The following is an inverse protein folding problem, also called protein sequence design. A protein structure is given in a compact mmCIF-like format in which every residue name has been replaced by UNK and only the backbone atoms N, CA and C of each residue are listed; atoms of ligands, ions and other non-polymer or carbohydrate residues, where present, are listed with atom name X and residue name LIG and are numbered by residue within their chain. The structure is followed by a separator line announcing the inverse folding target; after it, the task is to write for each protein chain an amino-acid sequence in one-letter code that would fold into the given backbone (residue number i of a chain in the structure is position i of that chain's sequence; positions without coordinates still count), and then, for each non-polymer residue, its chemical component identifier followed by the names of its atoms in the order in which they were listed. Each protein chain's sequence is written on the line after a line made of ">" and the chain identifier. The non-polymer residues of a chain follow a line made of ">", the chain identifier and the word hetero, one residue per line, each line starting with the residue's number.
data_IF_455150142273
#
_entry.id   IF_455150142273
#
_cell.length_a   1.000
_cell.length_b   1.000
_cell.length_c   1.000
_cell.angle_alpha   90.00
_cell.angle_beta   90.00
_cell.angle_gamma   90.00
#
_symmetry.space_group_name_H-M   'P 1'
#
loop_
_entity.id
_entity.type
_entity.pdbx_description
1 polymer ?
#
# COMPACT_ATOMS: atom_id res chain seq x y z
N UNK A 1 13.99 1.26 3.22
CA UNK A 1 13.11 0.93 3.68
C UNK A 1 12.87 -0.69 2.81
N UNK A 2 12.39 -1.82 2.84
CA UNK A 2 11.99 -2.84 1.89
C UNK A 2 10.77 -3.08 2.54
N UNK A 3 9.82 -2.91 1.82
CA UNK A 3 8.43 -3.01 1.78
C UNK A 3 7.59 -4.35 1.07
N UNK A 4 7.17 -5.17 1.69
CA UNK A 4 5.91 -6.53 0.78
C UNK A 4 4.67 -6.21 0.52
N UNK A 5 5.04 -5.62 -1.39
CA UNK A 5 4.15 -5.29 -1.54
C UNK A 5 2.90 -6.60 -1.54
N UNK A 6 1.83 -6.47 -1.29
CA UNK A 6 0.50 -6.78 -0.61
C UNK A 6 1.32 -8.46 0.44
N UNK A 7 1.78 -8.69 0.89
CA UNK A 7 2.82 -9.03 1.86
C UNK A 7 3.68 -10.15 0.37
N UNK A 8 4.06 -11.16 1.24
CA UNK A 8 5.01 -12.65 0.20
C UNK A 8 3.74 -13.40 -0.24
N UNK A 9 3.79 -13.37 -1.33
CA UNK A 9 2.14 -13.74 -2.23
C UNK A 9 2.95 -14.58 -3.31
N UNK A 10 3.89 -15.26 -3.79
CA UNK A 10 4.39 -16.06 -4.21
C UNK A 10 4.09 -17.73 -3.86
N UNK A 11 3.60 -18.18 -2.91
CA UNK A 11 3.16 -19.16 -2.25
C UNK A 11 1.75 -19.15 -1.54
N UNK A 12 1.66 -17.89 -1.48
CA UNK A 12 0.32 -17.17 -0.51
C UNK A 12 -0.64 -16.26 -1.29
N UNK A 13 -2.20 -16.40 -0.71
CA UNK A 13 -3.07 -15.55 -1.19
C UNK A 13 -2.38 -14.00 -1.29
N UNK A 14 -2.32 -13.12 -2.01
CA UNK A 14 -1.94 -11.56 -1.80
C UNK A 14 -2.73 -10.89 -1.10
N UNK A 15 -2.71 -9.75 -0.53
CA UNK A 15 -3.38 -9.14 0.61
C UNK A 15 -4.22 -9.84 1.68
N UNK A 16 -3.41 -11.31 2.12
CA UNK A 16 -3.89 -11.91 3.44
C UNK A 16 -3.45 -12.11 4.58
N UNK A 17 -3.60 -12.31 5.72
CA UNK A 17 -2.49 -12.09 7.13
C UNK A 17 -1.62 -13.18 6.96
N UNK A 18 -2.02 -14.32 6.48
CA UNK A 18 -0.53 -15.48 6.02
C UNK A 18 0.45 -14.67 5.40
N UNK A 19 0.05 -13.86 3.78
CA UNK A 19 1.08 -13.49 3.26
C UNK A 19 1.87 -12.21 4.30
N UNK A 20 1.37 -11.48 4.78
CA UNK A 20 1.81 -10.27 6.00
C UNK A 20 2.48 -10.93 6.98
N UNK A 21 2.09 -12.62 7.70
CA UNK A 21 2.79 -13.02 8.79
C UNK A 21 4.33 -13.54 7.85
N UNK A 22 4.09 -14.32 6.72
CA UNK A 22 5.27 -14.34 6.31
C UNK A 22 6.12 -13.41 5.52
N UNK A 23 5.89 -12.36 5.32
CA UNK A 23 6.87 -10.94 5.16
C UNK A 23 7.20 -10.56 6.22
N UNK A 24 6.51 -10.58 7.97
CA UNK A 24 7.57 -10.44 9.07
C UNK A 24 8.62 -11.12 9.15
N UNK A 25 8.27 -12.41 8.91
CA UNK A 25 9.37 -13.71 9.06
C UNK A 25 10.14 -13.91 8.42
N UNK A 26 10.26 -12.93 7.22
CA UNK A 26 11.88 -12.58 6.58
C UNK A 26 12.71 -11.36 7.13
N UNK A 27 11.60 -10.29 7.91
CA UNK A 27 12.44 -9.31 8.27
C UNK A 27 12.05 -8.02 7.62
N UNK A 28 11.13 -7.99 6.62
CA UNK A 28 10.96 -6.79 6.37
C UNK A 28 10.50 -5.24 6.98
N UNK A 29 10.87 -4.51 6.51
CA UNK A 29 10.68 -2.95 7.60
C UNK A 29 8.93 -2.55 7.33
N UNK A 30 8.29 -2.85 6.33
CA UNK A 30 7.11 -2.71 6.47
C UNK A 30 6.35 -3.71 5.53
N UNK A 31 4.63 -3.86 5.57
CA UNK A 31 3.87 -4.56 4.30
C UNK A 31 3.32 -3.09 3.35
N UNK A 32 2.67 -3.59 2.55
CA UNK A 32 2.35 -2.78 1.82
C UNK A 32 0.85 -4.10 1.30
N UNK A 33 -0.82 -2.83 1.59
CA UNK A 33 -1.82 -3.60 1.33
C UNK A 33 -2.89 -2.74 0.43
N UNK A 34 -3.88 -3.60 -0.21
CA UNK A 34 -5.12 -2.63 -0.96
C UNK A 34 -6.16 -2.75 -0.25
N UNK A 35 -6.97 -1.78 -0.32
CA UNK A 35 -7.98 -1.26 0.73
C UNK A 35 -9.07 -0.45 0.10
N UNK A 36 -10.21 -1.45 0.35
CA UNK A 36 -11.65 -0.85 -0.06
C UNK A 36 -12.46 -0.71 0.71
N UNK A 37 -13.91 -0.03 0.57
CA UNK A 37 -15.02 0.60 1.83
C UNK A 37 -15.93 -0.77 1.29
N UNK A 38 -16.80 -1.25 1.66
CA UNK A 38 -17.65 -2.15 1.80
C UNK A 38 -18.78 -1.64 1.99
N UNK A 39 -20.12 -1.90 1.22
CA UNK A 39 -21.21 -1.18 1.75
C UNK A 39 -21.73 -1.13 3.18
N UNK A 40 -21.14 -1.39 3.87
CA UNK A 40 -21.89 -1.56 5.40
C UNK A 40 -20.96 -0.65 6.06
N UNK A 41 -19.67 -0.10 5.53
CA UNK A 41 -18.87 0.51 5.61
C UNK A 41 -17.58 0.24 6.60
N UNK A 42 -17.26 -1.45 6.43
CA UNK A 42 -16.10 -1.91 7.02
C UNK A 42 -14.94 -1.80 5.85
N UNK A 43 -13.83 -1.68 6.18
CA UNK A 43 -12.87 -1.74 5.22
C UNK A 43 -11.61 -3.35 5.27
N UNK A 44 -11.99 -3.43 3.81
CA UNK A 44 -11.38 -4.60 3.60
C UNK A 44 -9.93 -4.72 2.90
N UNK A 45 -9.37 -5.62 2.86
CA UNK A 45 -7.85 -6.03 2.30
C UNK A 45 -7.88 -6.51 1.05
N UNK A 46 -7.95 -5.90 -0.53
CA UNK A 46 -8.38 -6.68 -1.35
C UNK A 46 -7.87 -5.65 -2.77
N UNK A 47 -7.19 -6.46 -3.48
CA UNK A 47 -6.67 -4.70 -4.60
C UNK A 47 -8.05 -4.81 -5.50
N UNK A 48 -8.51 -5.57 -6.54
CA UNK A 48 -9.51 -5.29 -7.26
C UNK A 48 -10.72 -4.66 -6.64
N UNK A 49 -11.55 -4.10 -7.31
CA UNK A 49 -12.57 -3.61 -7.03
C UNK A 49 -13.99 -4.86 -6.87
N UNK A 50 -13.08 -5.63 -6.87
CA UNK A 50 -14.61 -7.16 -7.13
C UNK A 50 -13.63 -8.15 -6.54
N UNK A 51 -14.48 -9.70 -6.44
CA UNK A 51 -13.58 -10.55 -5.44
C UNK A 51 -13.18 -11.71 -6.70
N UNK A 52 -13.33 -11.69 -8.29
CA UNK A 52 -13.28 -12.53 -8.75
C UNK A 52 -11.83 -13.22 -9.99
N UNK A 53 -10.49 -12.10 -9.26
CA UNK A 53 -9.10 -13.06 -9.67
C UNK A 53 -8.79 -14.05 -8.22
N UNK A 54 -9.24 -13.38 -7.40
CA UNK A 54 -8.61 -14.11 -5.90
C UNK A 54 -9.77 -14.83 -4.88
N UNK A 55 -11.16 -15.09 -6.04
CA UNK A 55 -12.07 -16.04 -4.81
C UNK A 55 -12.89 -16.73 -6.20
N UNK A 56 -13.35 -17.68 -5.36
CA UNK A 56 -14.45 -18.31 -6.44
C UNK A 56 -15.59 -17.91 -7.10
N UNK A 57 -15.83 -16.82 -6.56
CA UNK A 57 -17.36 -15.97 -6.76
C UNK A 57 -16.71 -14.28 -6.87
N UNK A 58 -17.67 -13.97 -7.92
CA UNK A 58 -17.41 -12.62 -8.14
C UNK A 58 -18.45 -11.99 -7.54
N UNK A 59 -18.00 -10.94 -6.19
CA UNK A 59 -18.37 -9.72 -5.52
C UNK A 59 -18.30 -8.69 -5.96
N UNK A 60 -18.40 -7.34 -6.06
CA UNK A 60 -18.26 -5.94 -5.81
C UNK A 60 -17.84 -5.55 -4.95
N UNK A 61 -16.99 -5.31 -4.58
CA UNK A 61 -16.93 -4.83 -3.05
C UNK A 61 -17.48 -3.84 -2.24
N UNK A 62 -17.88 -2.66 -3.09
CA UNK A 62 -18.68 -1.34 -2.74
C UNK A 62 -19.96 -1.83 -2.76
N UNK A 63 -20.74 -3.21 -3.12
CA UNK A 63 -21.88 -3.57 -3.21
C UNK A 63 -22.51 -4.52 -2.21
N UNK A 64 -21.15 -4.99 -1.34
CA UNK A 64 -21.06 -6.08 -0.78
C UNK A 64 -20.79 -5.72 0.82
N UNK A 65 -21.61 -6.63 1.96
CA UNK A 65 -21.15 -6.30 3.05
C UNK A 65 -19.91 -7.12 3.56
N UNK A 66 -19.58 -7.25 4.94
CA UNK A 66 -18.20 -7.92 5.32
C UNK A 66 -18.77 -8.98 5.47
N UNK A 67 -19.48 -9.70 5.98
CA UNK A 67 -20.15 -11.11 5.98
C UNK A 67 -20.42 -11.38 4.75
N UNK A 68 -20.80 -10.73 3.96
CA UNK A 68 -20.71 -11.31 2.25
C UNK A 68 -19.54 -11.91 1.92
N UNK A 69 -18.57 -11.00 2.38
CA UNK A 69 -16.92 -11.53 1.69
C UNK A 69 -16.02 -12.09 2.46
N UNK A 70 -16.69 -12.14 4.05
CA UNK A 70 -16.25 -13.31 4.86
C UNK A 70 -16.63 -14.81 4.89
N UNK A 71 -17.60 -14.53 3.97
CA UNK A 71 -18.13 -16.78 3.66
C UNK A 71 -16.78 -16.89 2.30
N UNK A 72 -16.69 -15.88 1.47
CA UNK A 72 -14.93 -16.36 0.67
C UNK A 72 -14.25 -16.59 0.91
N UNK A 73 -13.25 -17.56 0.26
CA UNK A 73 -11.85 -17.96 0.25
C UNK A 73 -11.14 -17.23 -0.64
N UNK A 74 -9.74 -16.51 -0.44
CA UNK A 74 -8.92 -16.44 -1.54
C UNK A 74 -8.24 -17.56 -1.52
N UNK A 75 -8.00 -17.18 -2.92
CA UNK A 75 -7.01 -18.63 -3.75
C UNK A 75 -5.78 -17.70 -4.47
N UNK A 76 -5.09 -18.66 -4.18
CA UNK A 76 -3.79 -18.73 -4.70
C UNK A 76 -3.61 -19.31 -6.33
N UNK A 77 -2.59 -18.99 -6.97
CA UNK A 77 -3.06 -19.88 -8.96
C UNK A 77 -2.05 -21.34 -8.25
N UNK A 78 -2.93 -22.09 -8.43
CA UNK A 78 -2.26 -23.75 -8.11
C UNK A 78 -2.50 -24.32 -6.71
N UNK A 79 -3.22 -23.51 -5.95
CA UNK A 79 -3.05 -24.11 -4.57
C UNK A 79 -4.34 -24.09 -4.29
N UNK A 80 -5.06 -25.27 -3.56
CA UNK A 80 -6.43 -24.97 -2.85
C UNK A 80 -6.31 -24.47 -1.03
N UNK A 81 -6.09 -23.43 -0.84
CA UNK A 81 -5.61 -22.16 0.13
C UNK A 81 -6.94 -22.71 1.23
N UNK A 82 -7.29 -23.81 2.21
CA UNK A 82 -8.53 -23.95 2.86
C UNK A 82 -8.28 -22.58 3.63
N UNK A 83 -9.73 -21.68 3.55
CA UNK A 83 -10.11 -21.00 4.76
C UNK A 83 -9.20 -19.88 5.08
N UNK A 84 -8.41 -19.33 4.17
CA UNK A 84 -8.02 -18.07 4.04
C UNK A 84 -9.03 -17.06 3.75
N UNK A 85 -9.28 -16.25 4.42
CA UNK A 85 -10.08 -15.12 4.09
C UNK A 85 -9.84 -13.55 3.81
N UNK A 86 -10.43 -12.41 3.40
CA UNK A 86 -10.37 -11.14 2.81
C UNK A 86 -10.19 -10.65 4.21
N UNK A 87 -8.96 -10.47 4.80
CA UNK A 87 -9.10 -9.40 5.83
C UNK A 87 -9.62 -7.97 6.39
N UNK A 88 -9.92 -7.47 7.21
CA UNK A 88 -10.03 -6.08 7.58
C UNK A 88 -9.07 -5.56 7.75
N UNK A 89 -8.87 -4.13 7.69
CA UNK A 89 -8.26 -3.25 8.25
C UNK A 89 -7.64 -3.45 10.01
N UNK A 90 -8.55 -3.41 10.31
CA UNK A 90 -8.47 -3.64 12.07
C UNK A 90 -7.69 -5.06 11.88
N UNK A 91 -7.84 -6.29 11.38
CA UNK A 91 -7.32 -7.52 11.31
C UNK A 91 -5.45 -7.65 11.09
N UNK A 92 -5.15 -6.50 9.79
CA UNK A 92 -4.48 -6.58 9.66
C UNK A 92 -3.15 -5.85 10.07
N UNK A 93 -3.90 -4.64 11.12
CA UNK A 93 -3.46 -3.24 11.86
C UNK A 93 -2.88 -4.31 13.42
N UNK A 94 -3.41 -5.52 13.74
CA UNK A 94 -3.39 -6.04 14.68
C UNK A 94 -2.01 -7.02 14.75
N UNK A 95 -1.65 -7.16 13.36
CA UNK A 95 -0.22 -7.99 13.25
C UNK A 95 0.70 -7.04 12.72
N UNK A 96 0.54 -6.13 12.92
CA UNK A 96 2.14 -4.76 12.07
C UNK A 96 2.38 -4.51 14.04
N UNK A 97 4.43 -5.38 13.54
CA UNK A 97 4.60 -5.06 14.84
C UNK A 97 5.24 -3.89 15.22
N UNK A 98 5.35 -3.63 16.21
CA UNK A 98 6.29 -2.69 16.47
C UNK A 98 7.34 -2.16 15.85
N UNK A 99 7.85 -0.64 15.48
CA UNK A 99 8.82 -0.23 14.95
C UNK A 99 8.88 -0.52 13.66
N UNK A 100 8.11 -2.01 12.84
CA UNK A 100 7.35 -1.93 11.62
C UNK A 100 6.37 -1.15 10.86
N UNK A 101 6.56 -0.76 9.88
CA UNK A 101 5.42 0.44 8.65
C UNK A 101 4.16 -0.70 8.05
N UNK A 102 3.24 0.05 7.78
CA UNK A 102 2.15 -0.68 7.00
C UNK A 102 1.89 0.75 6.21
N UNK A 103 2.24 0.09 4.65
CA UNK A 103 1.33 0.90 3.50
C UNK A 103 0.23 0.54 2.92
N UNK A 104 -0.66 1.36 3.48
CA UNK A 104 -2.08 1.46 3.35
C UNK A 104 -2.63 2.20 1.93
N UNK A 105 -2.71 1.25 0.81
CA UNK A 105 -3.35 1.66 -0.60
C UNK A 105 -4.72 2.13 -0.44
N UNK A 106 -4.77 3.08 -0.46
CA UNK A 106 -6.63 3.53 -0.79
C UNK A 106 -7.15 3.45 -2.41
N UNK A 107 -7.69 1.91 -2.31
CA UNK A 107 -8.69 1.90 -3.97
C UNK A 107 -9.32 2.59 -4.19
N UNK A 108 -10.12 3.25 -3.42
CA UNK A 108 -11.90 3.64 -3.64
C UNK A 108 -11.76 5.36 -3.59
N UNK A 109 -12.94 5.74 -3.38
CA UNK A 109 -12.59 7.30 -3.53
C UNK A 109 -12.55 7.73 -1.66
N UNK A 110 -12.90 9.38 -1.69
CA UNK A 110 -12.64 10.36 -0.23
C UNK A 110 -13.46 9.49 0.54
N UNK A 111 -14.54 8.69 0.36
CA UNK A 111 -15.89 8.46 1.37
C UNK A 111 -15.10 7.37 2.57
N UNK A 112 -13.82 6.61 2.04
CA UNK A 112 -13.34 5.62 2.84
C UNK A 112 -12.41 6.39 4.22
N UNK A 113 -11.79 7.49 4.25
CA UNK A 113 -11.10 8.37 4.89
C UNK A 113 -11.68 8.59 6.50
N UNK A 114 -13.64 8.81 6.46
CA UNK A 114 -13.78 9.18 7.64
C UNK A 114 -13.72 7.57 8.77
N UNK A 115 -14.30 6.95 8.11
CA UNK A 115 -13.77 4.89 8.87
C UNK A 115 -12.31 4.82 8.87
N UNK A 116 -11.46 5.31 7.93
CA UNK A 116 -10.12 4.66 7.91
C UNK A 116 -9.32 5.92 9.16
N UNK A 117 -9.49 6.80 9.22
CA UNK A 117 -9.35 7.74 10.23
C UNK A 117 -9.54 7.09 11.88
N UNK A 118 -10.62 6.86 11.72
CA UNK A 118 -11.28 6.18 12.91
C UNK A 118 -11.20 4.66 13.72
N UNK A 119 -10.87 3.60 12.61
CA UNK A 119 -10.61 2.52 12.97
C UNK A 119 -8.48 2.96 13.15
N UNK A 120 -7.75 3.44 12.12
CA UNK A 120 -6.44 4.18 12.96
C UNK A 120 -6.46 4.40 14.47
N UNK A 121 -7.28 5.23 14.77
CA UNK A 121 -7.05 6.23 15.87
C UNK A 121 -8.10 5.38 17.39
N UNK A 122 -8.26 4.26 17.37
CA UNK A 122 -8.95 3.16 17.78
C UNK A 122 -7.85 1.74 17.76
N UNK A 123 -7.31 1.94 17.11
CA UNK A 123 -5.90 0.81 17.37
C UNK A 123 -4.50 1.35 17.83
N UNK A 124 -3.88 0.32 18.46
CA UNK A 124 -2.77 0.51 18.96
C UNK A 124 -2.02 0.95 18.29
N UNK A 125 -1.61 1.38 16.64
CA UNK A 125 -0.40 1.68 15.74
C UNK A 125 0.05 2.80 16.15
N UNK A 126 0.99 3.37 15.83
CA UNK A 126 1.21 4.66 15.65
C UNK A 126 1.63 5.13 14.57
N UNK A 127 0.71 6.52 14.77
CA UNK A 127 0.80 7.41 13.59
C UNK A 127 2.35 7.21 12.26
N UNK A 128 3.23 7.24 13.10
CA UNK A 128 4.56 7.23 12.75
C UNK A 128 4.76 6.00 11.95
N UNK A 129 3.61 4.30 12.19
CA UNK A 129 3.97 3.41 11.46
C UNK A 129 3.14 3.14 10.14
N UNK A 130 2.20 4.29 10.12
CA UNK A 130 0.82 4.24 9.28
C UNK A 130 1.68 5.14 7.90
N UNK A 131 2.01 4.56 6.52
CA UNK A 131 1.43 5.39 5.46
C UNK A 131 0.43 5.26 4.45
N UNK A 132 0.07 6.27 4.12
CA UNK A 132 -1.12 6.06 3.57
C UNK A 132 -0.87 6.68 1.65
N UNK A 133 -1.41 5.81 1.04
CA UNK A 133 -0.97 6.11 -0.40
C UNK A 133 -2.08 5.89 -1.44
N UNK A 134 -2.24 6.47 -2.98
CA UNK A 134 -3.58 6.67 -3.31
C UNK A 134 -2.68 7.22 -4.76
N UNK A 135 -3.23 6.68 -5.96
CA UNK A 135 -3.27 7.24 -7.04
C UNK A 135 -4.65 8.46 -7.16
N UNK A 136 -5.17 8.86 -6.42
CA UNK A 136 -6.15 9.80 -6.30
C UNK A 136 -5.84 11.17 -5.36
N UNK A 137 -5.13 11.92 -5.99
CA UNK A 137 -5.31 13.51 -5.39
C UNK A 137 -5.73 13.93 -4.25
N UNK A 138 -7.40 13.78 -4.88
CA UNK A 138 -8.18 14.18 -3.67
C UNK A 138 -7.91 13.33 -2.52
N UNK A 139 -7.99 12.04 -2.77
CA UNK A 139 -7.75 11.24 -1.34
C UNK A 139 -6.68 11.65 -0.21
N UNK A 140 -5.18 12.12 -1.48
CA UNK A 140 -4.20 12.31 -0.26
C UNK A 140 -4.54 13.69 -0.09
N UNK A 141 -5.06 14.58 -0.57
CA UNK A 141 -5.26 16.12 -0.23
C UNK A 141 -6.56 15.98 1.00
N UNK A 142 -7.91 15.76 0.98
CA UNK A 142 -8.49 15.26 1.93
C UNK A 142 -7.67 14.86 3.26
N UNK A 143 -7.24 13.47 3.28
CA UNK A 143 -6.55 13.00 4.53
C UNK A 143 -5.27 14.07 5.15
N UNK A 144 -4.91 14.89 4.13
CA UNK A 144 -3.69 15.60 4.80
C UNK A 144 -4.61 16.99 5.66
N UNK A 145 -5.93 16.75 5.37
CA UNK A 145 -6.73 18.16 5.88
C UNK A 145 -7.13 17.88 7.35
N UNK A 146 -7.76 16.31 7.21
CA UNK A 146 -8.64 15.59 8.36
C UNK A 146 -7.81 15.47 9.26
N UNK A 147 -6.52 14.44 8.57
CA UNK A 147 -5.89 13.46 10.00
C UNK A 147 -4.34 13.76 9.79
N UNK A 148 -3.77 15.15 9.33
CA UNK A 148 -2.38 15.64 9.34
C UNK A 148 -0.64 15.04 9.60
N UNK A 149 -1.59 13.89 10.98
CA UNK A 149 -0.07 13.09 11.26
C UNK A 149 0.33 12.28 10.73
N UNK A 150 -1.02 11.49 10.09
CA UNK A 150 -0.37 10.04 9.11
C UNK A 150 0.23 10.85 7.65
N UNK A 151 0.94 10.37 6.95
CA UNK A 151 1.71 10.29 6.38
C UNK A 151 1.10 10.09 4.84
N UNK A 152 0.97 10.85 4.28
CA UNK A 152 0.15 10.77 2.70
C UNK A 152 1.32 10.46 1.47
N UNK A 153 1.48 9.77 0.20
CA UNK A 153 1.81 9.84 -0.44
C UNK A 153 1.35 9.68 -2.04
N UNK A 154 1.70 10.41 -2.62
CA UNK A 154 0.69 10.04 -4.37
C UNK A 154 1.40 9.07 -5.00
N UNK A 155 0.92 8.32 -5.18
CA UNK A 155 1.36 7.13 -6.30
C UNK A 155 0.77 7.69 -7.80
N UNK A 156 2.08 7.37 -9.01
CA UNK A 156 2.08 8.21 -9.66
C UNK A 156 2.52 6.87 -10.94
N UNK A 157 1.84 6.38 -11.32
CA UNK A 157 2.70 5.75 -12.72
C UNK A 157 3.25 7.00 -13.90
N UNK A 158 4.05 6.68 -14.51
CA UNK A 158 5.44 7.80 -15.00
C UNK A 158 4.80 7.56 -16.46
N UNK A 159 4.31 9.00 -16.60
CA UNK A 159 4.17 9.50 -17.83
C UNK A 159 4.65 10.25 -19.10
N UNK A 160 5.44 9.60 -20.25
CA UNK A 160 6.81 10.20 -20.78
C UNK A 160 6.08 12.34 -20.65
N UNK A 161 7.23 12.55 -20.80
CA UNK A 161 7.22 13.85 -21.29
C UNK A 161 6.17 15.27 -19.83
N UNK A 162 6.22 14.19 -18.95
CA UNK A 162 5.48 14.83 -17.59
C UNK A 162 6.91 15.60 -17.10
N UNK A 163 7.29 17.37 -16.60
CA UNK A 163 7.85 17.76 -16.23
C UNK A 163 8.27 17.71 -14.80
N UNK A 164 9.28 16.88 -13.92
CA UNK A 164 9.89 16.68 -12.29
C UNK A 164 8.87 17.84 -11.52
N UNK A 165 9.41 19.22 -11.97
CA UNK A 165 8.75 20.67 -11.30
C UNK A 165 7.46 20.41 -11.46
N UNK A 166 6.82 19.93 -12.34
CA UNK A 166 4.96 20.19 -12.08
C UNK A 166 4.58 19.20 -11.28
N UNK A 167 5.18 18.16 -11.02
CA UNK A 167 4.91 16.75 -10.03
C UNK A 167 5.19 17.30 -8.98
N UNK A 168 6.52 17.46 -8.16
CA UNK A 168 6.83 18.98 -7.37
C UNK A 168 5.69 19.95 -6.87
N UNK A 169 5.43 20.48 -7.81
CA UNK A 169 4.37 21.63 -7.55
C UNK A 169 2.87 20.88 -7.11
N UNK A 170 2.22 19.89 -7.72
CA UNK A 170 0.98 18.82 -7.60
C UNK A 170 1.39 18.88 -5.96
N UNK A 171 2.29 17.87 -5.51
CA UNK A 171 2.69 17.11 -4.22
C UNK A 171 2.29 18.24 -2.94
N UNK A 172 2.67 19.59 -3.60
CA UNK A 172 3.07 20.58 -2.36
C UNK A 172 1.24 20.96 -2.13
N UNK A 173 0.97 21.32 -3.31
CA UNK A 173 -0.61 21.44 -3.36
C UNK A 173 -1.55 20.93 -3.00
N UNK A 174 -1.61 19.57 -2.66
CA UNK A 174 -2.10 18.57 -1.78
C UNK A 174 -1.72 18.03 -0.77
N UNK A 175 -0.14 18.79 -0.45
CA UNK A 175 0.32 18.88 0.67
C UNK A 175 0.92 17.08 0.93
N UNK A 176 1.03 16.48 -0.06
CA UNK A 176 1.73 15.15 0.37
C UNK A 176 3.29 14.90 0.68
N UNK A 177 3.23 14.64 1.53
CA UNK A 177 4.46 14.39 2.03
C UNK A 177 5.99 13.43 0.91
N UNK A 178 5.32 13.21 0.08
CA UNK A 178 6.02 12.76 -1.32
C UNK A 178 5.46 11.65 -2.40
N UNK A 179 6.34 10.98 -3.13
CA UNK A 179 5.72 10.56 -4.23
C UNK A 179 6.12 9.00 -4.04
N UNK A 180 5.30 8.49 -5.31
CA UNK A 180 5.67 6.84 -5.03
C UNK A 180 5.79 6.25 -6.61
N UNK A 181 6.30 5.72 -7.68
CA UNK A 181 6.27 5.86 -8.89
C UNK A 181 6.55 4.30 -9.23
N UNK A 182 5.94 3.55 -10.08
CA UNK A 182 6.19 2.38 -11.02
C UNK A 182 7.17 2.00 -12.18
N UNK A 183 7.89 3.22 -12.39
CA UNK A 183 9.27 3.03 -13.04
C UNK A 183 10.50 3.45 -12.70
N UNK A 184 11.25 2.78 -13.21
CA UNK A 184 12.75 2.90 -13.22
C UNK A 184 13.20 4.59 -13.39
N UNK A 185 13.01 5.63 -12.93
CA UNK A 185 12.79 6.88 -13.41
C UNK A 185 14.76 7.14 -13.12
N UNK A 186 14.96 8.45 -13.82
CA UNK A 186 16.51 8.60 -13.48
C UNK A 186 16.81 9.21 -12.51
N UNK A 187 18.30 9.22 -12.14
CA UNK A 187 18.63 9.63 -11.13
C UNK A 187 18.54 11.03 -10.79
N UNK A 188 18.55 11.77 -11.67
CA UNK A 188 18.18 13.07 -11.14
C UNK A 188 16.66 13.77 -11.27
N UNK A 189 15.54 12.66 -11.73
CA UNK A 189 14.34 12.87 -11.13
C UNK A 189 14.21 12.71 -9.39
N UNK A 190 14.58 11.39 -9.20
CA UNK A 190 14.87 11.09 -7.58
C UNK A 190 15.65 12.08 -7.30
N UNK A 191 16.65 12.80 -7.17
CA UNK A 191 17.34 13.75 -6.75
C UNK A 191 16.81 15.00 -6.42
N UNK A 192 15.73 15.44 -7.69
CA UNK A 192 15.01 16.51 -7.68
C UNK A 192 13.79 16.93 -6.60
N UNK A 193 13.05 15.19 -7.16
CA UNK A 193 12.00 15.08 -5.95
C UNK A 193 12.64 14.61 -4.37
N UNK A 194 13.58 14.64 -3.58
CA UNK A 194 14.40 13.72 -2.76
C UNK A 194 14.95 16.16 -2.24
N UNK A 195 15.37 17.12 -3.35
CA UNK A 195 16.32 18.05 -2.61
C UNK A 195 14.89 18.99 -2.39
N UNK A 196 13.68 18.73 -3.00
CA UNK A 196 12.46 19.50 -2.68
C UNK A 196 12.33 19.39 -1.68
N UNK A 197 12.44 18.26 -0.71
CA UNK A 197 12.39 18.12 0.47
C UNK A 197 10.93 16.79 0.84
N UNK A 198 10.67 16.49 -0.69
CA UNK A 198 9.70 15.45 -0.38
C UNK A 198 9.91 14.08 -0.57
N UNK A 199 9.40 12.93 0.49
CA UNK A 199 10.09 11.62 0.06
C UNK A 199 9.42 10.89 -1.33
N UNK A 200 10.81 10.02 -1.72
CA UNK A 200 10.23 9.39 -2.98
C UNK A 200 10.24 7.60 -2.69
N UNK A 201 9.39 7.09 -3.04
CA UNK A 201 9.02 5.49 -3.01
C UNK A 201 9.08 4.92 -4.36
N UNK A 202 9.29 3.86 -4.37
CA UNK A 202 9.87 2.82 -5.44
C UNK A 202 8.87 1.34 -5.51
N UNK A 203 7.92 1.28 -6.27
CA UNK A 203 7.10 0.17 -6.43
C UNK A 203 6.81 -0.25 -8.28
N UNK A 204 6.26 -1.41 -8.13
CA UNK A 204 6.97 -2.43 -8.04
C UNK A 204 8.67 -2.79 -8.62
N UNK A 205 9.32 -2.85 -7.77
CA UNK A 205 11.02 -2.86 -8.13
C UNK A 205 11.30 -4.99 -7.41
N UNK A 206 11.24 -5.69 -8.26
CA UNK A 206 12.03 -7.72 -7.88
C UNK A 206 13.13 -7.92 -8.33
N UNK A 207 13.74 -6.64 -9.15
CA UNK A 207 15.45 -6.51 -9.34
C UNK A 207 16.25 -6.20 -8.20
N UNK A 208 17.22 -6.91 -7.83
CA UNK A 208 18.30 -6.13 -6.57
C UNK A 208 18.79 -5.68 -7.03
N UNK A 209 19.53 -5.28 -8.32
CA UNK A 209 20.00 -4.45 -8.44
C UNK A 209 19.92 -2.88 -8.89
N UNK A 210 18.03 -2.35 -9.38
CA UNK A 210 17.66 -2.01 -9.50
C UNK A 210 17.13 -1.44 -8.17
N UNK A 211 16.62 -2.08 -7.57
CA UNK A 211 16.85 -1.88 -6.38
C UNK A 211 17.66 -0.92 -5.22
N UNK A 212 19.08 -1.74 -5.15
CA UNK A 212 20.15 -1.22 -4.64
C UNK A 212 20.34 0.12 -5.38
N UNK A 213 20.31 0.53 -6.84
CA UNK A 213 20.35 1.68 -7.50
C UNK A 213 19.86 2.73 -6.94
N UNK A 214 18.29 2.58 -6.89
CA UNK A 214 17.16 3.52 -6.14
C UNK A 214 17.74 3.80 -5.07
N UNK A 215 18.17 2.96 -4.18
CA UNK A 215 18.46 3.05 -2.29
C UNK A 215 19.67 4.16 -2.76
N UNK A 216 20.64 3.97 -3.50
CA UNK A 216 22.14 4.72 -3.68
C UNK A 216 21.65 6.18 -3.75
N UNK A 217 20.44 6.01 -4.73
CA UNK A 217 20.01 7.41 -4.98
C UNK A 217 19.11 8.18 -3.97
N UNK A 218 19.01 7.37 -2.82
CA UNK A 218 18.22 7.91 -2.09
C UNK A 218 16.25 7.38 -1.71
N UNK A 219 16.35 6.64 -2.45
CA UNK A 219 14.81 6.55 -2.42
C UNK A 219 14.46 6.17 -1.09
N UNK A 220 13.62 6.76 -0.15
CA UNK A 220 13.03 6.45 0.84
C UNK A 220 12.49 4.52 1.71
N UNK A 221 11.68 4.10 0.16
CA UNK A 221 11.55 2.57 0.30
C UNK A 221 11.53 2.27 -1.00
N UNK A 222 11.78 0.82 -1.06
CA UNK A 222 11.52 -0.19 -2.40
C UNK A 222 10.29 -0.85 -2.11
N UNK A 223 9.08 -0.76 -2.70
CA UNK A 223 8.58 -2.37 -2.86
C UNK A 223 8.29 -3.23 -3.51
N UNK A 224 8.27 -4.90 -3.38
CA UNK A 224 8.45 -5.51 -4.09
C UNK A 224 7.65 -6.54 -3.95
N UNK A 225 7.59 -7.37 -4.77
CA UNK A 225 6.76 -8.82 -4.90
C UNK A 225 8.11 -10.08 -3.77
N UNK A 226 9.14 -9.13 -4.11
CA UNK A 226 10.63 -10.84 -3.85
C UNK A 226 11.20 -9.86 -2.77
N UNK A 227 10.76 -10.05 -1.24
CA UNK A 227 11.58 -9.17 -0.39
C UNK A 227 12.81 -9.60 0.19
N UNK A 228 12.90 -11.48 -0.54
CA UNK A 228 13.95 -12.35 0.49
C UNK A 228 15.16 -11.87 -0.46
N UNK A 229 14.93 -11.32 -1.45
CA UNK A 229 16.51 -11.49 -2.34
C UNK A 229 17.03 -9.81 -1.86
N UNK A 230 16.06 -9.02 -1.34
CA UNK A 230 16.57 -7.57 -1.07
C UNK A 230 17.04 -7.54 0.44
N UNK A 231 16.42 -8.50 1.23
CA UNK A 231 16.64 -8.62 2.55
C UNK A 231 18.04 -9.71 3.08
N UNK A 232 19.36 -9.04 3.22
CA UNK A 232 20.29 -10.03 3.37
C UNK A 232 20.89 -10.25 4.56
#
# INVERSE_FOLDING_TARGET
>A
MIIAHRGISFDLPENSLSAFNASWAVGVDGIEGDFHLTRDGSIVCIHDDNTSRVCNKNLVICNSTLQELKELNLQCEGKDHLNIKIPTLTEVLKIVPSGKKIFIEIKCGVEILSPLIKELSRSKINSTQVVIISFDRQVVKELKEMAPEYKALLLYSYKEGREVSSLINEMFDIKADGIGTDNELSKEFVEKVIISGLEYHSWTIDNADTANQLISWGSNSITTNEPELLIQ
#
